data_IF_613572591219
#
_entry.id   IF_613572591219
#
_cell.length_a   1.000
_cell.length_b   1.000
_cell.length_c   1.000
_cell.angle_alpha   90.00
_cell.angle_beta   90.00
_cell.angle_gamma   90.00
#
_symmetry.space_group_name_H-M   'P 1'
#
loop_
_entity.id
_entity.type
_entity.pdbx_description
1 polymer ?
#
# COMPACT_ATOMS: atom_id res chain seq x y z
N UNK A 1 4.97 -10.11 -40.73
CA UNK A 1 3.72 -9.60 -39.61
C UNK A 1 4.99 -8.21 -39.26
N UNK A 2 4.67 -7.19 -39.56
CA UNK A 2 4.33 -5.61 -39.03
C UNK A 2 3.78 -5.40 -37.78
N UNK A 3 4.57 -4.85 -36.74
CA UNK A 3 3.79 -4.76 -35.66
C UNK A 3 3.22 -3.37 -35.55
N UNK A 4 2.79 -2.82 -36.06
CA UNK A 4 1.79 -1.14 -36.11
C UNK A 4 1.58 -0.71 -34.61
N UNK A 5 2.44 0.07 -34.20
CA UNK A 5 2.63 0.53 -33.26
C UNK A 5 1.43 1.95 -33.29
N UNK A 6 0.75 1.96 -32.56
CA UNK A 6 -0.42 2.32 -32.20
C UNK A 6 0.19 3.71 -31.39
N UNK A 7 -0.03 4.69 -31.28
CA UNK A 7 0.09 5.86 -30.64
C UNK A 7 -0.13 5.45 -29.11
N UNK A 8 0.14 5.55 -28.07
CA UNK A 8 -0.97 5.19 -26.84
C UNK A 8 -1.76 6.54 -26.57
N UNK A 9 -2.25 7.43 -27.13
CA UNK A 9 -3.17 8.29 -26.84
C UNK A 9 -4.47 7.87 -27.81
N UNK A 10 -4.59 7.54 -28.98
CA UNK A 10 -5.73 7.36 -29.86
C UNK A 10 -6.32 6.05 -30.35
N UNK A 11 -7.47 5.64 -29.62
CA UNK A 11 -7.72 4.15 -29.73
C UNK A 11 -9.06 4.10 -28.93
N UNK A 12 -10.29 3.82 -29.57
CA UNK A 12 -11.92 3.16 -29.76
C UNK A 12 -12.15 3.16 -28.42
N UNK A 13 -13.57 3.32 -27.97
CA UNK A 13 -14.77 3.52 -27.17
C UNK A 13 -14.11 2.33 -25.84
N UNK A 14 -13.81 1.17 -26.41
CA UNK A 14 -13.24 0.06 -25.45
C UNK A 14 -11.85 0.90 -24.59
N UNK A 15 -11.07 1.54 -25.26
CA UNK A 15 -10.22 1.98 -24.66
C UNK A 15 -10.56 3.12 -23.15
N UNK A 16 -12.00 4.08 -23.88
CA UNK A 16 -12.37 4.68 -22.45
C UNK A 16 -12.82 4.34 -21.55
N UNK A 17 -13.16 2.88 -21.10
CA UNK A 17 -13.72 2.30 -20.14
C UNK A 17 -12.54 2.23 -19.31
N UNK A 18 -11.63 1.54 -19.59
CA UNK A 18 -10.05 1.11 -19.38
C UNK A 18 -9.46 2.52 -18.73
N UNK A 19 -9.56 3.46 -19.50
CA UNK A 19 -8.84 5.06 -18.88
C UNK A 19 -9.86 5.49 -18.06
N UNK A 20 -11.44 5.15 -17.85
CA UNK A 20 -12.18 5.37 -16.62
C UNK A 20 -11.74 4.44 -15.28
N UNK A 21 -11.13 3.09 -15.62
CA UNK A 21 -10.56 2.98 -14.50
C UNK A 21 -9.54 2.89 -13.80
N UNK A 22 -8.49 3.66 -15.23
CA UNK A 22 -7.36 4.10 -13.95
C UNK A 22 -7.66 5.31 -13.20
N UNK A 23 -8.57 6.51 -13.98
CA UNK A 23 -8.96 7.52 -13.23
C UNK A 23 -9.46 6.96 -12.19
N UNK A 24 -10.44 6.20 -11.61
CA UNK A 24 -10.65 5.64 -10.65
C UNK A 24 -9.72 5.04 -9.92
N UNK A 25 -9.12 4.47 -9.83
CA UNK A 25 -8.03 4.00 -9.19
C UNK A 25 -7.13 4.97 -8.94
N UNK A 26 -6.69 6.19 -9.82
CA UNK A 26 -5.83 7.05 -9.69
C UNK A 26 -6.28 8.21 -8.17
N UNK A 27 -7.66 8.61 -8.71
CA UNK A 27 -8.59 9.30 -7.35
C UNK A 27 -8.30 8.73 -6.06
N UNK A 28 -8.62 7.49 -6.16
CA UNK A 28 -8.28 6.53 -4.67
C UNK A 28 -7.14 6.20 -4.05
N UNK A 29 -6.00 6.33 -5.02
CA UNK A 29 -4.61 6.20 -4.86
C UNK A 29 -4.13 7.39 -4.37
N UNK A 30 -5.24 8.95 -4.88
CA UNK A 30 -4.19 9.72 -4.45
C UNK A 30 -5.00 10.29 -2.95
N UNK A 31 -6.18 10.16 -2.55
CA UNK A 31 -7.00 10.46 -1.71
C UNK A 31 -6.16 9.50 -0.31
N UNK A 32 -5.64 8.68 -0.40
CA UNK A 32 -4.86 7.93 0.78
C UNK A 32 -3.48 8.34 0.59
N UNK A 33 -2.79 8.30 -0.84
CA UNK A 33 -1.49 9.28 -0.82
C UNK A 33 -0.86 10.21 -0.28
N UNK A 34 -2.38 11.39 -0.32
CA UNK A 34 -2.03 12.82 0.46
C UNK A 34 -1.80 12.78 2.05
N UNK A 35 -2.48 11.57 2.69
CA UNK A 35 -3.09 11.22 3.61
C UNK A 35 -1.69 10.43 4.61
N UNK A 36 -1.10 9.81 4.05
CA UNK A 36 0.12 8.64 4.27
C UNK A 36 1.00 9.23 5.20
N UNK A 37 1.55 10.48 5.36
CA UNK A 37 2.60 11.65 5.89
C UNK A 37 1.47 12.17 7.22
N UNK A 38 0.92 12.91 6.24
CA UNK A 38 0.19 13.88 7.20
C UNK A 38 -0.35 13.19 9.02
N UNK A 39 -1.03 12.26 8.55
CA UNK A 39 -2.07 11.34 9.17
C UNK A 39 -0.69 10.95 10.62
N UNK A 40 -0.09 10.24 10.26
CA UNK A 40 1.25 10.31 11.27
C UNK A 40 1.65 11.00 11.88
N UNK A 41 2.10 12.17 11.53
CA UNK A 41 2.55 13.48 12.30
C UNK A 41 1.32 14.15 12.73
N UNK A 42 -0.03 13.92 12.20
CA UNK A 42 -1.22 14.49 13.03
C UNK A 42 -0.95 13.92 14.66
N UNK A 43 -1.31 12.26 14.58
CA UNK A 43 -1.10 11.49 15.68
C UNK A 43 -0.26 11.56 16.67
N UNK A 44 0.93 12.03 16.36
CA UNK A 44 2.28 11.95 16.90
C UNK A 44 2.02 13.33 17.64
N UNK A 45 1.46 14.77 16.99
CA UNK A 45 1.20 15.62 17.77
C UNK A 45 0.53 16.17 18.66
N UNK A 46 -0.66 14.75 18.42
CA UNK A 46 -1.78 15.00 19.41
C UNK A 46 -1.47 13.74 21.11
N UNK A 47 -0.69 12.71 20.20
CA UNK A 47 -0.71 11.91 21.30
C UNK A 47 0.91 12.04 22.12
N UNK A 48 1.70 12.86 21.49
CA UNK A 48 3.02 13.07 22.14
C UNK A 48 3.68 12.66 22.29
N UNK A 49 3.59 10.84 21.60
CA UNK A 49 4.76 9.84 21.94
C UNK A 49 4.54 8.91 20.87
N UNK A 50 5.43 8.21 20.14
CA UNK A 50 5.81 7.62 19.00
C UNK A 50 4.82 6.21 19.20
N UNK A 51 5.21 5.65 20.51
CA UNK A 51 4.30 4.19 20.74
C UNK A 51 3.28 4.39 20.74
N UNK A 52 2.44 5.67 21.26
CA UNK A 52 1.03 5.95 21.38
C UNK A 52 0.31 5.58 19.71
N UNK A 53 1.03 6.26 18.76
CA UNK A 53 0.79 6.06 17.53
C UNK A 53 1.20 4.69 17.03
N UNK A 54 1.83 4.22 17.12
CA UNK A 54 1.86 2.72 16.87
C UNK A 54 0.59 1.91 17.46
N UNK A 55 0.39 2.16 18.72
CA UNK A 55 -0.54 1.06 19.33
C UNK A 55 -2.23 1.52 18.47
N UNK A 56 -2.23 3.42 18.35
CA UNK A 56 -3.32 3.57 17.69
C UNK A 56 -3.23 2.65 15.98
N UNK A 57 -2.47 2.65 15.66
CA UNK A 57 -2.40 2.16 14.17
C UNK A 57 -2.87 0.50 14.13
N UNK A 58 -1.92 -0.05 15.08
CA UNK A 58 -2.50 -1.51 15.90
C UNK A 58 -3.79 -1.96 16.02
N UNK A 59 -4.53 -0.60 16.60
CA UNK A 59 -6.12 -1.03 16.77
C UNK A 59 -6.72 -0.20 16.01
N UNK A 60 -6.69 0.22 14.72
CA UNK A 60 -6.88 0.29 13.52
C UNK A 60 -7.04 -0.50 12.61
N UNK A 61 -5.62 -0.98 12.60
CA UNK A 61 -5.26 -2.12 11.54
C UNK A 61 -5.98 -3.44 11.86
N UNK A 62 -6.40 -3.88 13.24
CA UNK A 62 -7.31 -4.61 13.58
C UNK A 62 -8.65 -4.59 13.44
N UNK A 63 -9.53 -3.57 13.65
CA UNK A 63 -10.68 -3.53 12.10
C UNK A 63 -10.34 -3.41 10.48
N UNK A 64 -9.08 -3.24 9.79
CA UNK A 64 -9.57 -3.40 8.49
C UNK A 64 -9.32 -4.66 8.49
N UNK A 65 -8.34 -5.93 9.47
CA UNK A 65 -8.39 -7.05 8.89
C UNK A 65 -9.56 -7.56 9.28
N UNK A 66 -10.33 -7.27 10.16
CA UNK A 66 -11.92 -7.88 10.54
C UNK A 66 -12.53 -7.45 9.09
N UNK A 67 -12.38 -6.26 8.64
CA UNK A 67 -13.37 -5.81 7.72
C UNK A 67 -12.38 -6.55 6.26
N UNK A 68 -11.80 -6.76 6.33
CA UNK A 68 -11.18 -7.62 5.14
C UNK A 68 -11.67 -8.78 4.99
N UNK A 69 -11.72 -9.22 6.21
CA UNK A 69 -12.45 -10.77 6.02
C UNK A 69 -13.68 -11.12 5.69
N UNK A 70 -14.94 -9.98 6.54
CA UNK A 70 -16.33 -9.79 5.89
C UNK A 70 -16.70 -9.19 4.94
N UNK A 71 -15.91 -8.42 4.38
CA UNK A 71 -16.42 -7.90 2.98
C UNK A 71 -16.58 -8.99 2.31
N UNK A 72 -15.91 -10.26 1.71
CA UNK A 72 -16.86 -11.15 0.63
C UNK A 72 -17.91 -11.98 1.10
N UNK A 73 -18.46 -11.75 2.50
CA UNK A 73 -19.77 -12.12 3.00
C UNK A 73 -20.15 -11.17 2.95
N UNK A 74 -20.40 -9.70 3.15
CA UNK A 74 -21.64 -8.50 3.26
C UNK A 74 -21.29 -8.59 1.33
N UNK A 75 -20.73 -9.15 0.15
CA UNK A 75 -20.91 -8.90 -1.22
C UNK A 75 -21.85 -9.89 -1.42
N UNK A 76 -22.41 -11.19 -0.58
CA UNK A 76 -23.33 -12.05 -0.81
C UNK A 76 -25.04 -11.39 -0.67
N UNK A 77 -24.83 -10.24 0.44
CA UNK A 77 -26.36 -10.19 0.83
C UNK A 77 -26.21 -8.53 0.22
N UNK A 78 -25.48 -7.76 -0.24
CA UNK A 78 -25.44 -6.08 -1.04
C UNK A 78 -24.71 -6.64 -2.23
N UNK A 79 -25.84 -5.37 -2.87
CA UNK A 79 -25.08 -5.26 -4.35
C UNK A 79 -23.62 -4.29 -4.05
N UNK A 80 -22.64 -4.95 -5.25
CA UNK A 80 -21.16 -4.52 -5.41
C UNK A 80 -21.28 -2.88 -5.34
N UNK A 81 -22.24 -2.15 -6.13
CA UNK A 81 -22.39 -0.49 -6.39
C UNK A 81 -22.63 -0.10 -5.11
N UNK A 82 -23.09 -0.47 -3.91
CA UNK A 82 -23.36 -0.14 -2.62
C UNK A 82 -22.52 -0.14 -1.63
N UNK A 83 -21.43 -1.26 -2.08
CA UNK A 83 -20.47 -1.52 -1.02
C UNK A 83 -19.39 -1.05 -0.99
N UNK A 84 -19.25 -0.32 -3.16
CA UNK A 84 -18.58 0.51 -3.02
C UNK A 84 -18.92 1.93 -2.68
N UNK A 85 -19.94 2.02 -2.95
CA UNK A 85 -20.77 3.75 -2.03
C UNK A 85 -20.95 3.87 -0.84
N UNK A 86 -20.89 2.41 0.16
CA UNK A 86 -20.67 2.56 1.22
C UNK A 86 -18.84 3.22 1.95
N UNK A 87 -18.10 2.08 1.18
CA UNK A 87 -16.95 2.17 1.14
C UNK A 87 -16.00 3.75 1.19
N UNK A 88 -16.65 4.19 -0.24
CA UNK A 88 -16.74 5.70 -0.20
C UNK A 88 -16.93 6.73 0.64
N UNK A 89 -18.17 6.17 1.42
CA UNK A 89 -19.02 7.21 2.36
C UNK A 89 -18.03 7.17 3.43
N UNK A 90 -17.73 5.90 4.30
CA UNK A 90 -16.43 5.58 4.89
C UNK A 90 -15.39 6.02 5.22
N UNK A 91 -14.87 6.57 3.44
CA UNK A 91 -13.53 7.48 3.38
C UNK A 91 -13.35 8.40 3.74
N UNK A 92 -15.00 9.31 3.29
CA UNK A 92 -15.06 11.06 3.64
C UNK A 92 -15.57 10.63 5.32
N UNK A 93 -16.17 10.29 5.97
CA UNK A 93 -16.39 10.15 7.11
C UNK A 93 -15.14 10.22 7.96
N UNK A 94 -14.26 8.81 7.60
CA UNK A 94 -12.81 8.89 8.13
C UNK A 94 -12.08 9.77 8.42
N UNK A 95 -12.38 10.82 6.63
CA UNK A 95 -11.34 11.94 6.94
C UNK A 95 -11.86 13.32 7.15
N UNK A 96 -13.07 13.38 7.44
CA UNK A 96 -13.52 14.36 8.40
C UNK A 96 -13.43 14.32 9.71
N UNK A 97 -13.63 13.23 10.06
CA UNK A 97 -12.93 12.84 12.11
C UNK A 97 -11.71 13.68 11.98
N UNK A 98 -10.35 12.83 11.51
CA UNK A 98 -9.26 12.75 10.98
C UNK A 98 -8.89 14.59 11.12
N UNK A 99 -9.48 15.40 10.77
CA UNK A 99 -9.77 16.75 10.43
C UNK A 99 -10.33 17.59 11.40
N UNK A 100 -10.75 16.88 12.85
CA UNK A 100 -11.30 17.38 13.99
C UNK A 100 -10.82 17.47 14.70
N UNK A 101 -9.29 16.60 14.44
CA UNK A 101 -8.01 16.97 15.37
C UNK A 101 -8.11 16.92 17.22
N UNK A 102 -9.10 15.71 17.21
CA UNK A 102 -8.73 15.52 18.45
C UNK A 102 -8.35 13.95 18.74
N UNK A 103 -7.99 13.38 19.79
CA UNK A 103 -7.76 12.15 20.02
C UNK A 103 -8.69 10.85 19.73
N UNK A 104 -10.19 11.48 20.44
CA UNK A 104 -10.80 10.54 19.91
C UNK A 104 -11.69 10.37 18.54
N UNK A 105 -11.58 11.32 17.84
CA UNK A 105 -11.71 11.57 16.35
C UNK A 105 -10.63 11.00 15.44
N UNK A 106 -9.46 10.84 15.71
CA UNK A 106 -8.01 10.63 15.67
C UNK A 106 -8.06 8.90 15.57
N UNK A 107 -8.21 8.37 16.57
CA UNK A 107 -8.50 6.90 16.66
C UNK A 107 -9.53 6.50 15.81
N UNK A 108 -11.15 6.88 15.83
CA UNK A 108 -11.85 7.14 15.51
C UNK A 108 -12.21 7.13 13.96
N UNK A 109 -11.34 8.05 13.24
CA UNK A 109 -10.68 8.48 11.44
C UNK A 109 -10.10 7.26 11.42
N UNK A 110 -8.95 6.81 11.72
CA UNK A 110 -8.04 5.85 11.72
C UNK A 110 -8.48 4.28 11.08
N UNK A 111 -9.35 3.77 12.39
CA UNK A 111 -10.66 2.70 12.27
C UNK A 111 -11.42 2.51 11.06
N UNK A 112 -11.89 3.93 11.02
CA UNK A 112 -12.96 3.67 9.72
C UNK A 112 -11.98 3.72 8.24
N UNK A 113 -10.73 4.68 8.41
CA UNK A 113 -10.00 4.89 7.32
C UNK A 113 -9.09 3.31 6.71
N UNK A 114 -9.12 2.68 7.71
CA UNK A 114 -8.45 0.89 8.00
C UNK A 114 -9.75 0.32 7.21
N UNK A 115 -11.08 0.14 7.48
CA UNK A 115 -11.99 -0.42 7.29
C UNK A 115 -12.44 0.13 5.75
N UNK A 116 -12.35 1.24 5.32
CA UNK A 116 -12.73 1.50 3.91
C UNK A 116 -11.75 1.28 2.89
N UNK A 117 -10.82 1.66 3.62
CA UNK A 117 -9.42 1.00 2.76
C UNK A 117 -9.74 -1.08 2.29
N UNK A 118 -9.76 -1.46 3.13
CA UNK A 118 -10.15 -3.11 2.46
C UNK A 118 -11.24 -3.40 1.67
N UNK A 119 -12.87 -2.25 2.17
CA UNK A 119 -13.57 -2.33 1.35
C UNK A 119 -13.30 -1.93 0.02
N UNK A 120 -12.81 -1.06 -0.36
CA UNK A 120 -12.79 -0.20 -1.21
C UNK A 120 -11.30 -1.03 -2.72
N UNK A 121 -10.69 -1.33 -1.95
CA UNK A 121 -9.74 -2.58 -2.72
C UNK A 121 -10.38 -3.84 -3.33
N UNK A 122 -10.99 -4.35 -2.41
CA UNK A 122 -12.08 -5.41 -3.09
C UNK A 122 -12.49 -4.94 -3.65
N UNK A 123 -13.57 -4.63 -3.80
CA UNK A 123 -14.76 -4.30 -4.58
C UNK A 123 -14.34 -3.34 -6.28
N UNK A 124 -13.53 -2.35 -5.95
CA UNK A 124 -12.79 -1.81 -6.99
C UNK A 124 -11.61 -2.85 -8.03
N UNK A 125 -11.46 -3.79 -7.30
CA UNK A 125 -10.81 -4.92 -7.79
C UNK A 125 -11.41 -5.88 -8.64
N UNK A 126 -12.36 -5.75 -7.98
CA UNK A 126 -13.75 -7.09 -8.56
C UNK A 126 -14.18 -6.45 -10.14
N UNK A 127 -14.61 -4.98 -9.50
CA UNK A 127 -14.85 -4.47 -10.88
C UNK A 127 -13.79 -4.14 -11.77
N UNK A 128 -13.18 -3.87 -11.30
CA UNK A 128 -11.80 -4.20 -12.55
C UNK A 128 -11.80 -5.69 -13.16
N UNK A 129 -11.55 -6.59 -12.67
CA UNK A 129 -11.51 -7.98 -13.39
C UNK A 129 -12.85 -8.68 -13.95
N UNK A 130 -13.76 -7.67 -14.09
CA UNK A 130 -15.13 -7.63 -14.41
C UNK A 130 -15.12 -7.71 -15.86
N UNK A 131 -14.25 -5.76 -16.21
CA UNK A 131 -14.82 -4.78 -16.99
C UNK A 131 -13.95 -4.99 -17.87
N UNK A 132 -12.72 -5.58 -17.46
CA UNK A 132 -11.24 -5.58 -18.51
C UNK A 132 -10.83 -6.86 -18.79
N UNK A 133 -11.04 -7.45 -20.03
CA UNK A 133 -10.65 -8.58 -20.47
C UNK A 133 -9.67 -8.94 -20.06
N UNK A 134 -8.94 -10.29 -19.12
CA UNK A 134 -8.29 -10.90 -19.80
C UNK A 134 -6.81 -10.05 -20.50
N UNK A 135 -6.94 -10.44 -21.72
CA UNK A 135 -5.98 -10.35 -22.83
C UNK A 135 -5.61 -8.81 -22.42
N UNK A 136 -6.08 -7.90 -21.99
CA UNK A 136 -6.03 -6.40 -21.93
C UNK A 136 -5.44 -6.53 -20.69
N UNK A 137 -5.25 -6.60 -19.62
CA UNK A 137 -4.71 -6.74 -17.92
C UNK A 137 -3.17 -6.01 -18.17
N UNK A 138 -2.46 -6.70 -19.49
CA UNK A 138 -1.10 -6.67 -19.14
C UNK A 138 -0.89 -5.34 -19.88
N UNK A 139 -1.67 -4.77 -20.73
CA UNK A 139 -1.71 -3.10 -20.91
C UNK A 139 -2.17 -1.82 -19.88
N UNK A 140 -3.69 -2.59 -19.25
CA UNK A 140 -4.16 -2.04 -18.01
C UNK A 140 -3.14 -1.94 -17.20
N UNK A 141 -2.27 -2.60 -16.58
CA UNK A 141 -1.89 -2.77 -15.23
C UNK A 141 -1.03 -1.78 -15.46
N UNK A 142 0.07 -1.56 -16.22
CA UNK A 142 1.44 -0.78 -16.24
C UNK A 142 0.79 0.54 -16.06
N UNK A 143 -0.08 0.43 -16.75
CA UNK A 143 -0.68 2.00 -16.52
C UNK A 143 -1.56 2.41 -15.54
N UNK A 144 -2.14 1.44 -14.77
CA UNK A 144 -2.38 1.83 -13.39
C UNK A 144 -1.33 2.07 -12.33
N UNK A 145 -0.42 1.28 -12.37
CA UNK A 145 0.91 1.24 -11.80
C UNK A 145 1.50 2.60 -11.85
N UNK A 146 1.44 3.30 -12.98
CA UNK A 146 2.03 4.31 -13.55
C UNK A 146 1.32 5.43 -12.71
N UNK A 147 0.01 5.65 -12.71
CA UNK A 147 -0.23 6.85 -12.20
C UNK A 147 -0.34 6.36 -10.78
N UNK A 148 -0.86 5.30 -10.47
CA UNK A 148 -1.31 5.06 -8.70
C UNK A 148 0.16 5.52 -7.77
N UNK A 149 1.55 5.27 -8.72
CA UNK A 149 2.74 5.15 -8.58
C UNK A 149 2.87 7.06 -8.41
N UNK A 150 2.73 7.70 -9.47
CA UNK A 150 2.68 8.83 -9.01
C UNK A 150 1.93 9.66 -8.20
N UNK A 151 1.20 8.71 -7.69
CA UNK A 151 -0.21 9.76 -6.63
C UNK A 151 0.45 9.76 -5.52
N UNK A 152 1.22 8.34 -5.30
CA UNK A 152 1.89 8.39 -4.03
C UNK A 152 3.51 8.62 -4.17
N UNK A 153 4.26 9.05 -5.34
CA UNK A 153 5.15 9.90 -5.25
C UNK A 153 5.24 11.21 -4.78
N UNK A 154 4.47 11.78 -5.02
CA UNK A 154 3.44 13.09 -4.91
C UNK A 154 2.63 13.47 -3.43
N UNK A 155 1.95 12.35 -3.29
CA UNK A 155 0.66 12.23 -2.09
C UNK A 155 1.26 12.78 -1.23
N UNK A 156 2.18 12.07 -0.24
CA UNK A 156 3.08 12.43 1.01
C UNK A 156 3.30 13.88 1.37
N UNK A 157 4.32 14.45 0.15
CA UNK A 157 4.45 15.66 0.47
C UNK A 157 3.30 17.07 0.38
N UNK A 158 2.60 16.77 -0.72
CA UNK A 158 1.75 17.38 -0.97
C UNK A 158 0.48 17.72 0.61
N UNK A 159 0.29 16.66 0.70
CA UNK A 159 -0.51 16.65 2.09
C UNK A 159 0.89 17.19 2.92
N UNK A 160 1.33 16.91 3.52
CA UNK A 160 1.92 17.84 4.45
C UNK A 160 1.95 19.38 3.99
N UNK A 161 2.38 19.45 2.44
CA UNK A 161 2.62 20.93 2.42
C UNK A 161 1.30 21.44 2.48
N UNK A 162 0.29 21.41 1.95
CA UNK A 162 -0.87 21.92 2.06
C UNK A 162 -1.36 22.10 3.34
N UNK A 163 -1.61 21.18 3.98
CA UNK A 163 -1.88 21.55 5.73
C UNK A 163 -1.16 22.36 6.36
N UNK A 164 0.46 22.31 6.09
CA UNK A 164 1.38 23.56 6.80
C UNK A 164 1.49 24.85 6.30
N UNK A 165 1.10 24.97 4.97
CA UNK A 165 2.28 25.79 4.70
C UNK A 165 0.44 27.29 3.66
N UNK A 166 -0.70 26.01 3.63
CA UNK A 166 -1.92 26.76 2.94
C UNK A 166 -2.67 26.92 4.01
N UNK A 167 -3.32 26.08 4.55
CA UNK A 167 -4.51 25.97 5.35
C UNK A 167 -4.93 24.89 5.84
N UNK A 168 -4.62 24.76 7.52
CA UNK A 168 -5.29 23.38 8.60
C UNK A 168 -6.03 23.08 7.98
N UNK A 169 -6.79 21.65 7.85
CA UNK A 169 -7.56 20.90 6.97
C UNK A 169 -7.42 20.57 5.92
N UNK A 170 -7.04 21.50 4.57
CA UNK A 170 -6.71 22.03 3.50
C UNK A 170 -6.51 20.12 2.77
N UNK A 171 -5.89 19.62 3.45
CA UNK A 171 -5.50 18.03 2.58
C UNK A 171 -6.35 17.27 2.77
N UNK A 172 -7.40 17.33 4.29
CA UNK A 172 -8.47 16.34 4.54
C UNK A 172 -9.53 16.97 3.59
N UNK A 173 -9.63 17.83 3.08
CA UNK A 173 -10.30 17.95 2.07
C UNK A 173 -10.32 17.91 0.92
N UNK A 174 -9.64 17.80 0.36
CA UNK A 174 -8.78 17.40 -1.11
C UNK A 174 -8.63 15.80 -1.03
N UNK A 175 -8.23 14.87 -0.01
CA UNK A 175 -8.83 13.57 0.32
C UNK A 175 -10.31 13.28 0.22
N UNK A 176 -11.02 13.92 0.77
CA UNK A 176 -12.89 13.98 0.51
C UNK A 176 -13.18 14.06 -1.00
N UNK A 177 -12.47 15.08 -1.42
CA UNK A 177 -12.85 15.58 -2.77
C UNK A 177 -12.39 14.48 -4.07
N UNK A 178 -11.29 14.10 -4.01
CA UNK A 178 -10.93 12.90 -4.72
C UNK A 178 -11.75 11.92 -4.81
N UNK A 179 -12.28 11.65 -3.42
CA UNK A 179 -13.24 10.22 -2.82
C UNK A 179 -14.34 10.69 -3.64
N UNK A 180 -14.92 12.08 -3.35
CA UNK A 180 -16.07 12.16 -3.94
C UNK A 180 -16.00 12.35 -5.68
N UNK A 181 -14.95 12.73 -6.37
CA UNK A 181 -14.66 12.79 -7.55
C UNK A 181 -15.25 11.13 -8.10
N UNK A 182 -13.96 9.97 -7.41
CA UNK A 182 -14.17 9.00 -7.37
C UNK A 182 -15.73 8.20 -7.28
N UNK A 183 -16.38 8.76 -6.56
CA UNK A 183 -17.76 8.29 -6.79
C UNK A 183 -18.35 8.54 -7.39
N UNK A 184 -18.50 9.97 -7.67
CA UNK A 184 -19.15 10.79 -8.62
C UNK A 184 -18.92 10.06 -9.76
N UNK A 185 -17.88 9.65 -10.13
CA UNK A 185 -17.19 9.45 -11.80
C UNK A 185 -17.74 7.66 -11.68
N UNK A 186 -17.77 7.13 -10.60
CA UNK A 186 -18.47 5.71 -10.94
C UNK A 186 -19.66 5.72 -11.29
N UNK A 187 -20.79 6.43 -10.43
CA UNK A 187 -21.57 6.58 -10.97
C UNK A 187 -22.34 7.31 -12.26
N UNK A 188 -21.41 8.28 -12.56
CA UNK A 188 -21.96 8.99 -13.97
C UNK A 188 -21.65 7.62 -15.07
N UNK A 189 -20.47 6.85 -14.78
CA UNK A 189 -20.11 6.24 -16.19
C UNK A 189 -21.15 4.75 -16.09
N UNK A 190 -22.31 4.59 -15.34
CA UNK A 190 -23.03 3.77 -15.28
C UNK A 190 -22.42 2.06 -14.71
N UNK A 191 -21.20 2.27 -14.65
CA UNK A 191 -20.57 0.82 -14.22
C UNK A 191 -21.76 0.01 -13.35
N UNK A 192 -22.55 0.60 -12.78
CA UNK A 192 -23.66 -0.10 -11.70
C UNK A 192 -24.90 -1.11 -12.85
N UNK A 193 -24.60 -0.93 -13.95
CA UNK A 193 -26.08 -1.20 -14.52
C UNK A 193 -26.21 -2.66 -15.27
N UNK A 194 -25.06 -3.03 -15.58
CA UNK A 194 -24.78 -4.42 -16.69
C UNK A 194 -25.42 -5.38 -15.60
N UNK A 195 -26.97 -5.61 -16.19
CA UNK A 195 -27.07 -7.19 -15.33
C UNK A 195 -26.57 -8.28 -15.38
N UNK A 196 -26.04 -8.49 -16.49
CA UNK A 196 -24.92 -9.83 -16.75
C UNK A 196 -23.77 -9.92 -15.78
N UNK A 197 -23.75 -9.00 -15.30
CA UNK A 197 -22.63 -8.93 -13.91
C UNK A 197 -23.07 -9.12 -12.63
N UNK A 198 -24.59 -8.91 -12.55
CA UNK A 198 -24.93 -9.72 -11.17
C UNK A 198 -25.32 -11.22 -11.14
N UNK A 199 -25.54 -11.63 -11.81
CA UNK A 199 -25.37 -13.18 -12.02
C UNK A 199 -24.20 -14.06 -11.89
N UNK A 200 -22.87 -13.47 -12.79
CA UNK A 200 -21.95 -14.40 -12.48
C UNK A 200 -20.51 -14.39 -11.68
N UNK A 201 -20.52 -13.77 -10.81
CA UNK A 201 -19.48 -13.97 -9.81
C UNK A 201 -19.91 -14.17 -8.68
N UNK A 202 -19.54 -15.41 -8.50
CA UNK A 202 -19.44 -15.64 -7.03
C UNK A 202 -18.30 -14.80 -6.29
N UNK A 203 -18.56 -15.03 -4.89
CA UNK A 203 -17.72 -14.04 -3.82
C UNK A 203 -16.96 -14.67 -3.95
N UNK A 204 -15.47 -13.55 -3.56
CA UNK A 204 -14.27 -14.05 -3.63
C UNK A 204 -14.08 -15.15 -2.86
N UNK A 205 -13.16 -16.15 -2.54
CA UNK A 205 -13.33 -17.42 -2.00
C UNK A 205 -12.88 -17.01 -0.81
N UNK A 206 -13.38 -16.83 0.75
CA UNK A 206 -12.72 -16.65 2.03
C UNK A 206 -11.37 -17.28 1.88
N UNK A 207 -10.24 -15.94 2.59
CA UNK A 207 -9.33 -16.69 2.81
C UNK A 207 -9.18 -17.87 3.84
N UNK A 208 -10.19 -18.27 4.53
CA UNK A 208 -9.77 -18.68 5.55
C UNK A 208 -10.29 -20.21 5.76
N UNK A 209 -10.87 -20.58 4.35
CA UNK A 209 -11.06 -21.68 4.13
C UNK A 209 -9.55 -22.67 3.64
N UNK A 210 -8.99 -21.70 3.09
CA UNK A 210 -7.54 -21.70 1.90
C UNK A 210 -6.56 -22.14 2.88
N UNK A 211 -6.32 -21.67 4.10
CA UNK A 211 -5.00 -20.97 5.11
C UNK A 211 -4.74 -22.56 5.13
N UNK A 212 -5.14 -23.88 5.43
CA UNK A 212 -4.50 -24.57 5.69
C UNK A 212 -4.05 -24.94 4.66
N UNK A 213 -3.99 -25.42 2.98
CA UNK A 213 -4.11 -26.26 1.88
C UNK A 213 -2.90 -24.72 1.69
N UNK A 214 -3.16 -23.62 2.00
CA UNK A 214 -1.90 -22.59 1.92
C UNK A 214 -0.50 -23.28 2.63
N UNK A 215 -0.58 -23.42 3.67
CA UNK A 215 0.15 -23.34 4.32
C UNK A 215 1.19 -24.80 4.26
N UNK A 216 0.29 -26.00 3.89
CA UNK A 216 1.18 -27.26 3.57
C UNK A 216 1.90 -26.95 2.14
N UNK A 217 1.98 -25.67 1.82
CA UNK A 217 2.62 -25.47 0.26
C UNK A 217 3.77 -24.26 0.71
N UNK A 218 5.10 -24.69 1.29
CA UNK A 218 6.22 -23.73 1.65
C UNK A 218 6.59 -23.21 1.25
N UNK A 219 6.73 -23.14 -0.49
CA UNK A 219 7.36 -21.99 -1.51
C UNK A 219 6.11 -21.06 -1.45
N UNK A 220 4.48 -21.32 -1.44
CA UNK A 220 3.15 -20.39 -1.09
C UNK A 220 3.65 -19.52 0.26
N UNK A 221 4.13 -19.84 1.00
CA UNK A 221 4.37 -19.64 2.42
C UNK A 221 5.31 -18.94 2.58
N UNK A 222 6.90 -19.08 1.85
CA UNK A 222 8.08 -18.42 1.35
C UNK A 222 7.63 -16.95 0.88
N UNK A 223 6.65 -17.03 -0.53
CA UNK A 223 6.08 -15.83 -1.40
C UNK A 223 5.80 -14.89 -0.08
N UNK A 224 4.92 -15.27 0.51
CA UNK A 224 3.77 -14.61 1.53
C UNK A 224 4.37 -13.89 2.59
N UNK A 225 5.75 -14.56 3.24
CA UNK A 225 6.51 -13.92 4.12
C UNK A 225 7.57 -13.05 3.61
N UNK A 226 7.84 -13.32 2.50
CA UNK A 226 8.45 -12.10 1.45
C UNK A 226 7.43 -11.23 1.23
N UNK A 227 6.33 -11.26 0.68
CA UNK A 227 5.47 -10.33 0.41
C UNK A 227 5.10 -9.28 1.85
N UNK A 228 5.22 -9.91 3.09
CA UNK A 228 4.70 -9.62 4.32
C UNK A 228 5.69 -8.65 4.79
N UNK A 229 7.44 -8.78 4.57
CA UNK A 229 8.60 -8.59 4.92
C UNK A 229 9.09 -7.24 4.02
N UNK A 230 8.37 -7.12 2.68
CA UNK A 230 8.10 -5.78 2.22
C UNK A 230 6.92 -5.12 2.30
N UNK A 231 6.04 -5.32 2.74
CA UNK A 231 4.89 -4.72 3.25
C UNK A 231 5.09 -3.99 4.44
N UNK A 232 5.58 -4.74 5.36
CA UNK A 232 6.07 -4.51 6.85
C UNK A 232 6.85 -3.33 6.74
N UNK A 233 8.11 -3.10 6.18
CA UNK A 233 9.07 -1.86 6.13
C UNK A 233 8.68 -1.12 5.17
N UNK A 234 7.60 -0.92 4.08
CA UNK A 234 7.02 0.08 3.56
C UNK A 234 6.06 0.73 4.80
N UNK A 235 5.38 0.03 5.88
CA UNK A 235 4.29 0.27 6.73
C UNK A 235 5.07 1.17 7.57
N UNK A 236 5.97 0.37 8.09
CA UNK A 236 7.97 1.40 8.88
C UNK A 236 7.89 2.74 8.48
N UNK A 237 8.35 2.95 6.81
CA UNK A 237 8.37 3.80 5.97
C UNK A 237 7.63 5.10 6.07
N UNK A 238 6.32 4.70 5.74
CA UNK A 238 5.23 6.04 5.89
C UNK A 238 5.11 6.67 7.54
N UNK A 239 4.76 5.46 8.73
CA UNK A 239 4.87 6.12 9.93
C UNK A 239 5.65 6.94 10.15
N UNK A 240 7.07 5.92 10.76
CA UNK A 240 8.16 6.64 11.56
C UNK A 240 9.02 7.42 11.15
N UNK A 241 8.93 7.68 9.48
CA UNK A 241 9.91 8.27 9.29
C UNK A 241 9.71 9.92 9.13
N UNK A 242 8.02 10.54 8.41
CA UNK A 242 7.71 11.65 9.21
C UNK A 242 7.50 12.23 10.75
N UNK A 243 7.60 11.20 11.57
CA UNK A 243 7.49 11.45 13.23
C UNK A 243 9.17 11.34 13.19
N UNK A 244 9.97 10.71 12.83
CA UNK A 244 11.68 11.01 12.94
C UNK A 244 12.02 11.83 13.01
N UNK A 245 11.52 12.62 11.41
CA UNK A 245 11.75 14.13 11.08
C UNK A 245 11.56 15.01 11.72
N UNK A 246 9.86 15.02 12.28
CA UNK A 246 8.85 15.99 13.49
C UNK A 246 10.12 16.05 14.70
N UNK A 247 10.38 14.31 14.85
CA UNK A 247 11.29 14.40 16.56
C UNK A 247 12.57 15.24 16.52
N UNK A 248 12.94 15.02 15.22
CA UNK A 248 14.85 15.72 15.29
C UNK A 248 14.62 16.89 15.00
N UNK A 249 13.47 17.65 15.65
CA UNK A 249 13.34 18.96 15.22
C UNK A 249 13.41 19.66 13.79
N UNK A 250 13.31 19.01 12.74
CA UNK A 250 13.56 19.25 11.41
C UNK A 250 11.55 19.71 10.80
N UNK A 251 11.54 20.78 9.90
CA UNK A 251 10.59 21.22 9.38
C UNK A 251 9.53 19.73 8.80
N UNK A 252 8.40 19.73 9.38
CA UNK A 252 7.39 17.99 9.03
C UNK A 252 7.41 17.92 7.90
N UNK A 253 7.33 18.98 6.66
CA UNK A 253 7.46 18.74 4.91
C UNK A 253 8.31 18.09 4.71
N UNK A 254 8.99 17.91 5.81
CA UNK A 254 10.86 17.27 5.15
C UNK A 254 10.61 15.69 4.97
N UNK A 255 9.75 15.23 6.39
CA UNK A 255 9.19 14.13 6.39
C UNK A 255 8.66 13.42 5.25
N UNK A 256 7.53 14.43 4.82
CA UNK A 256 6.23 14.30 3.64
C UNK A 256 7.48 14.03 2.11
N UNK A 257 8.63 14.73 2.20
CA UNK A 257 9.60 15.10 1.08
C UNK A 257 10.20 13.81 1.59
N UNK A 258 10.94 13.46 2.12
CA UNK A 258 11.71 12.25 2.32
C UNK A 258 10.88 10.69 1.39
N UNK A 259 9.50 10.74 2.17
CA UNK A 259 8.70 9.68 1.35
C UNK A 259 8.32 9.54 0.14
N UNK A 260 8.06 10.79 -0.21
CA UNK A 260 7.83 11.33 -1.83
C UNK A 260 8.91 10.93 -2.24
N UNK A 261 9.80 11.22 -2.14
CA UNK A 261 11.07 10.99 -2.66
C UNK A 261 11.41 9.45 -2.93
N UNK A 262 11.63 8.84 -1.48
CA UNK A 262 11.57 7.42 -1.20
C UNK A 262 10.56 6.29 -2.26
N UNK A 263 9.60 7.16 -2.41
CA UNK A 263 7.72 6.00 -3.81
C UNK A 263 8.50 6.68 -4.82
N UNK A 264 9.36 7.67 -5.10
CA UNK A 264 9.60 8.23 -6.67
C UNK A 264 10.06 7.17 -7.88
N UNK A 265 11.07 6.56 -7.03
CA UNK A 265 11.91 5.07 -8.13
C UNK A 265 10.48 4.07 -8.34
N UNK A 266 9.48 4.27 -7.50
CA UNK A 266 8.29 3.04 -8.16
C UNK A 266 7.69 3.47 -9.86
N UNK A 267 7.96 4.80 -10.27
CA UNK A 267 7.91 4.83 -11.67
C UNK A 267 8.93 4.68 -12.38
N UNK A 268 9.96 3.96 -11.93
CA UNK A 268 10.95 3.00 -12.65
C UNK A 268 10.76 1.68 -12.55
N UNK A 269 9.91 1.20 -12.47
CA UNK A 269 9.35 -0.26 -12.05
C UNK A 269 9.41 -1.25 -13.12
N UNK A 270 10.03 -0.20 -14.27
CA UNK A 270 9.68 -1.14 -15.75
C UNK A 270 11.71 -1.35 -15.61
N UNK A 271 12.71 -0.60 -15.29
CA UNK A 271 13.77 -0.72 -15.08
C UNK A 271 14.16 -1.89 -14.48
N UNK A 272 13.47 -1.89 -13.38
CA UNK A 272 13.88 -3.34 -11.97
C UNK A 272 13.25 -4.36 -12.80
N UNK A 273 12.06 -4.33 -13.36
CA UNK A 273 11.76 -5.25 -14.38
C UNK A 273 12.44 -5.98 -14.96
N UNK A 274 13.55 -5.14 -16.12
CA UNK A 274 14.68 -5.61 -16.63
C UNK A 274 15.00 -6.40 -15.74
N UNK A 275 15.56 -5.38 -14.97
CA UNK A 275 17.25 -6.02 -14.51
C UNK A 275 16.84 -6.94 -13.48
N UNK A 276 15.69 -7.61 -13.00
CA UNK A 276 15.13 -8.95 -12.70
C UNK A 276 15.15 -10.04 -13.62
N UNK A 277 15.04 -9.56 -14.51
CA UNK A 277 14.86 -10.23 -15.94
C UNK A 277 16.75 -10.52 -16.14
N UNK A 278 17.27 -10.03 -16.16
CA UNK A 278 19.08 -10.00 -16.32
C UNK A 278 19.41 -10.74 -15.24
N UNK A 279 18.98 -10.23 -13.77
CA UNK A 279 19.50 -11.11 -12.54
C UNK A 279 18.95 -12.24 -11.99
N UNK A 280 18.24 -12.45 -12.31
CA UNK A 280 16.70 -13.45 -12.16
C UNK A 280 16.04 -12.99 -10.47
N UNK A 281 14.71 -13.30 -10.08
CA UNK A 281 14.07 -12.96 -9.08
C UNK A 281 14.43 -13.25 -7.76
N UNK A 282 15.30 -14.01 -7.53
CA UNK A 282 15.91 -14.55 -6.38
C UNK A 282 16.90 -13.39 -5.87
N UNK A 283 17.68 -13.23 -6.70
CA UNK A 283 18.82 -12.14 -6.72
C UNK A 283 18.39 -11.04 -6.70
N UNK A 284 17.77 -10.66 -7.56
CA UNK A 284 16.45 -8.85 -7.44
C UNK A 284 16.47 -8.95 -5.93
N UNK A 285 15.27 -9.93 -5.30
CA UNK A 285 14.76 -9.72 -3.78
C UNK A 285 16.05 -9.90 -2.73
N UNK A 286 17.43 -10.94 -3.16
CA UNK A 286 17.97 -11.15 -2.10
C UNK A 286 18.83 -9.49 -1.63
N UNK A 287 19.48 -9.03 -3.15
CA UNK A 287 19.74 -8.03 -3.34
C UNK A 287 19.04 -6.61 -2.59
N UNK A 288 17.97 -6.33 -3.25
CA UNK A 288 16.99 -5.36 -2.90
C UNK A 288 16.36 -5.54 -1.57
N UNK A 289 16.18 -6.53 -0.52
CA UNK A 289 16.68 -6.66 1.31
C UNK A 289 17.63 -6.38 1.61
N UNK A 290 18.72 -6.92 1.31
CA UNK A 290 20.09 -6.62 1.40
C UNK A 290 20.43 -4.77 1.73
N UNK A 291 20.32 -4.27 0.81
CA UNK A 291 20.63 -3.18 0.34
C UNK A 291 19.78 -2.33 1.29
N UNK A 292 18.06 -2.40 1.38
CA UNK A 292 17.51 -1.88 2.44
C UNK A 292 17.20 -2.19 3.31
N UNK A 293 17.89 -2.94 4.32
CA UNK A 293 18.59 -3.47 5.18
C UNK A 293 19.65 -3.19 5.74
N UNK A 294 20.44 -2.67 5.28
CA UNK A 294 21.65 -2.37 5.93
C UNK A 294 21.46 -0.68 5.57
N UNK A 295 20.75 -0.15 4.75
CA UNK A 295 20.74 1.03 4.52
C UNK A 295 19.77 1.71 5.83
N UNK A 296 18.88 0.43 6.53
CA UNK A 296 17.83 1.01 7.71
C UNK A 296 18.89 1.12 8.76
N UNK A 297 19.94 -0.12 8.89
CA UNK A 297 20.61 -0.35 10.00
C UNK A 297 21.55 1.20 10.60
N UNK A 298 22.41 1.09 8.66
CA UNK A 298 23.27 2.63 9.29
C UNK A 298 22.19 3.73 9.29
N UNK A 299 21.32 4.10 9.30
CA UNK A 299 20.28 5.18 9.29
C UNK A 299 20.15 5.19 10.73
N UNK A 300 19.86 3.78 11.72
CA UNK A 300 19.40 3.79 12.93
C UNK A 300 20.96 4.55 13.50
N UNK A 301 21.83 3.70 13.01
CA UNK A 301 23.46 4.20 13.61
C UNK A 301 23.71 5.71 13.75
N UNK A 302 23.41 6.32 12.35
CA UNK A 302 22.73 7.84 12.39
C UNK A 302 22.39 8.43 13.02
N UNK A 303 20.85 8.32 13.45
CA UNK A 303 19.82 8.23 14.23
C UNK A 303 20.43 8.20 15.53
N UNK A 304 20.99 7.28 16.27
CA UNK A 304 21.44 7.16 17.63
C UNK A 304 22.80 8.37 18.12
N UNK A 305 23.64 8.05 16.97
CA UNK A 305 24.58 9.44 16.63
C UNK A 305 24.55 10.59 16.69
N UNK A 306 23.23 11.41 16.30
CA UNK A 306 23.14 12.38 16.27
C UNK A 306 22.93 12.94 15.18
N UNK A 307 23.70 12.19 13.68
CA UNK A 307 24.02 12.07 12.59
C UNK A 307 22.13 12.45 11.84
N UNK A 308 21.26 13.34 12.34
CA UNK A 308 19.88 13.19 11.76
C UNK A 308 19.76 13.58 10.03
N UNK A 309 20.41 14.30 9.22
CA UNK A 309 20.72 14.54 8.10
C UNK A 309 21.01 13.34 7.32
N UNK A 310 22.05 12.60 7.93
CA UNK A 310 22.50 11.36 7.52
C UNK A 310 21.63 10.39 7.44
N UNK A 311 20.78 10.38 8.99
CA UNK A 311 19.61 9.04 9.00
C UNK A 311 18.48 9.25 8.07
N UNK A 312 18.39 10.60 7.70
CA UNK A 312 17.33 11.12 6.94
C UNK A 312 17.83 10.54 5.09
N UNK A 313 19.14 11.05 4.66
CA UNK A 313 19.61 10.32 3.56
C UNK A 313 19.86 8.95 3.39
N UNK A 314 20.10 8.19 4.70
CA UNK A 314 20.04 6.69 4.45
C UNK A 314 18.78 6.00 4.36
N UNK A 315 17.23 6.77 4.93
CA UNK A 315 16.12 5.95 5.01
C UNK A 315 15.72 6.77 3.58
N UNK A 316 15.88 7.63 2.82
CA UNK A 316 15.77 7.76 1.57
C UNK A 316 16.28 6.48 0.52
N UNK A 317 17.66 6.56 0.64
CA UNK A 317 18.41 5.44 -0.10
C UNK A 317 17.67 3.68 0.37
N UNK A 318 17.34 3.34 1.57
CA UNK A 318 16.86 2.50 1.48
C UNK A 318 15.27 2.12 0.75
N UNK A 319 14.56 3.60 1.25
CA UNK A 319 13.23 3.54 0.04
C UNK A 319 13.55 3.67 -1.26
N UNK A 320 14.98 3.98 -2.11
CA UNK A 320 15.20 3.45 -3.29
C UNK A 320 15.36 2.20 -3.30
N UNK A 321 15.95 1.64 -2.44
CA UNK A 321 16.18 0.26 -2.54
C UNK A 321 15.07 -0.64 -2.68
N UNK A 322 14.04 -0.68 -1.39
CA UNK A 322 12.71 -1.06 -0.93
C UNK A 322 12.42 -1.35 -2.76
N UNK A 323 12.51 -0.35 -3.92
CA UNK A 323 11.86 -0.18 -4.95
C UNK A 323 11.91 -1.26 -6.25
N UNK A 324 13.30 -1.52 -5.59
CA UNK A 324 13.88 -2.90 -6.61
C UNK A 324 13.13 -4.44 -6.22
N UNK A 325 12.35 -4.48 -4.91
CA UNK A 325 11.58 -5.36 -4.23
C UNK A 325 10.46 -5.49 -4.48
N UNK A 326 9.61 -4.00 -5.08
CA UNK A 326 8.62 -3.93 -5.47
C UNK A 326 8.55 -3.95 -7.53
N UNK A 327 9.82 -3.68 -7.93
CA UNK A 327 10.50 -4.25 -9.26
C UNK A 327 9.63 -6.10 -9.65
N UNK A 328 10.06 -6.76 -8.39
CA UNK A 328 10.09 -8.26 -8.61
C UNK A 328 8.54 -8.69 -8.34
N UNK A 329 7.79 -7.79 -7.76
CA UNK A 329 6.52 -7.80 -7.01
C UNK A 329 5.97 -9.24 -6.52
N UNK A 330 4.82 -9.61 -7.27
CA UNK A 330 3.94 -10.89 -6.85
C UNK A 330 4.62 -12.33 -7.36
N UNK A 331 5.80 -11.85 -8.11
CA UNK A 331 6.26 -13.08 -9.52
C UNK A 331 6.53 -14.16 -8.07
N UNK A 332 7.10 -14.84 -7.07
CA UNK A 332 7.52 -15.66 -6.54
C UNK A 332 5.77 -16.04 -6.23
N UNK A 333 5.40 -15.56 -5.83
CA UNK A 333 4.23 -16.05 -5.71
C UNK A 333 3.26 -17.02 -7.09
N UNK A 334 3.24 -15.98 -8.20
CA UNK A 334 2.88 -16.38 -9.59
C UNK A 334 3.18 -17.40 -10.25
N UNK A 335 4.38 -18.23 -9.69
CA UNK A 335 5.54 -18.75 -10.23
C UNK A 335 5.03 -20.54 -9.87
N UNK A 336 4.86 -19.85 -7.94
CA UNK A 336 4.74 -20.82 -7.00
C UNK A 336 3.57 -21.65 -7.18
N UNK A 337 2.13 -20.93 -7.33
CA UNK A 337 0.75 -21.34 -7.65
C UNK A 337 0.39 -22.44 -8.59
N UNK A 338 -0.25 -23.29 -8.55
CA UNK A 338 -1.27 -24.16 -9.92
C UNK A 338 -2.09 -23.17 -10.56
N UNK A 339 -1.93 -23.89 -11.44
CA UNK A 339 -2.99 -22.86 -12.36
C UNK A 339 -4.82 -22.56 -12.32
N UNK A 340 -5.14 -24.26 -11.59
CA UNK A 340 -6.17 -24.65 -11.31
C UNK A 340 -6.59 -23.88 -9.53
N UNK A 341 -5.79 -23.99 -8.85
CA UNK A 341 -5.57 -23.28 -7.37
C UNK A 341 -5.17 -21.91 -7.05
N UNK A 342 -5.04 -21.25 -8.85
CA UNK A 342 -4.80 -19.64 -8.15
C UNK A 342 -5.82 -18.81 -7.59
N UNK A 343 -7.08 -18.87 -8.04
CA UNK A 343 -7.77 -18.16 -7.23
C UNK A 343 -8.04 -17.82 -5.47
N UNK A 344 -8.00 -19.46 -5.42
CA UNK A 344 -8.17 -19.76 -3.68
C UNK A 344 -6.55 -19.48 -2.80
N UNK A 345 -6.03 -19.92 -3.74
CA UNK A 345 -4.24 -19.12 -3.17
C UNK A 345 -4.54 -17.69 -3.19
N UNK A 346 -4.42 -17.17 -4.01
CA UNK A 346 -4.07 -15.06 -4.10
C UNK A 346 -5.19 -14.77 -3.32
N UNK A 347 -6.38 -15.55 -2.86
CA UNK A 347 -7.38 -14.77 -1.66
C UNK A 347 -6.29 -14.80 -0.51
N UNK A 348 -5.75 -16.25 -0.11
CA UNK A 348 -4.93 -16.58 1.08
C UNK A 348 -3.87 -15.62 0.74
N UNK A 349 -2.91 -15.69 -0.23
CA UNK A 349 -2.22 -14.74 -0.37
C UNK A 349 -1.54 -13.11 -0.10
N UNK A 350 -2.84 -12.29 -0.70
CA UNK A 350 -3.28 -11.07 -0.38
C UNK A 350 -3.26 -10.57 1.03
N UNK A 351 -3.29 -11.23 1.81
CA UNK A 351 -4.09 -11.06 3.35
C UNK A 351 -2.62 -10.83 3.90
N UNK A 352 -1.34 -10.85 3.61
CA UNK A 352 0.26 -9.93 3.64
C UNK A 352 -0.17 -8.72 3.95
N UNK A 353 -0.88 -8.14 3.43
CA UNK A 353 -1.16 -6.44 3.54
C UNK A 353 -2.01 -6.45 4.50
N UNK A 354 -2.87 -7.21 4.92
CA UNK A 354 -3.55 -6.53 6.72
C UNK A 354 -2.90 -6.69 7.47
N UNK A 355 -2.22 -8.31 7.43
CA UNK A 355 -1.33 -8.91 8.68
C UNK A 355 -0.08 -8.08 8.63
N UNK A 356 0.13 -7.52 7.35
CA UNK A 356 1.28 -6.24 8.00
C UNK A 356 1.09 -5.66 8.54
N UNK A 357 -0.27 -4.71 7.61
CA UNK A 357 -0.52 -3.49 8.58
C UNK A 357 -0.52 -3.53 10.17
N UNK A 358 -1.21 -4.74 10.62
CA UNK A 358 -1.52 -5.11 11.96
C UNK A 358 -0.18 -5.40 12.98
N UNK A 359 0.70 -6.35 12.15
CA UNK A 359 1.79 -7.12 12.96
C UNK A 359 3.00 -6.08 13.42
N UNK A 360 3.10 -5.10 12.07
CA UNK A 360 4.05 -4.10 12.30
C UNK A 360 3.86 -2.71 13.40
N UNK A 361 3.10 -2.15 12.99
CA UNK A 361 2.82 -1.20 14.12
C UNK A 361 2.63 -1.57 15.68
N UNK A 362 1.71 -2.78 15.39
CA UNK A 362 1.97 -3.85 17.15
C UNK A 362 3.39 -4.62 17.96
N UNK A 363 4.58 -4.92 16.92
CA UNK A 363 5.80 -4.83 17.00
C UNK A 363 6.58 -3.52 17.89
N UNK A 364 6.24 -2.57 16.79
CA UNK A 364 7.00 -0.72 17.49
C UNK A 364 6.12 -0.47 18.22
N UNK A 365 5.45 -0.99 18.35
CA UNK A 365 4.32 -0.55 20.18
C UNK A 365 5.38 -1.10 20.87
N UNK A 366 5.87 -2.12 20.97
CA UNK A 366 6.59 -3.52 22.10
C UNK A 366 7.79 -2.62 22.15
N UNK A 367 8.13 -2.55 21.07
CA UNK A 367 9.57 -1.90 21.00
C UNK A 367 9.97 -0.55 21.25
N UNK A 368 8.83 0.27 20.89
CA UNK A 368 8.90 1.84 21.47
C UNK A 368 8.48 1.70 23.11
N UNK A 369 8.12 0.90 23.19
CA UNK A 369 7.81 0.57 24.72
C UNK A 369 9.00 0.66 25.67
N UNK A 370 10.07 -0.05 25.67
CA UNK A 370 11.66 0.16 25.88
C UNK A 370 12.20 0.93 25.08
N UNK A 371 12.70 1.09 24.23
CA UNK A 371 13.80 1.86 23.31
C UNK A 371 13.20 2.74 22.54
N UNK A 372 14.34 4.10 22.02
CA UNK A 372 13.92 4.95 21.97
C UNK A 372 13.43 5.35 20.48
N UNK A 373 13.24 6.05 19.67
CA UNK A 373 12.14 5.51 18.02
C UNK A 373 13.54 5.46 17.31
N UNK A 374 15.19 5.71 17.09
CA UNK A 374 15.60 4.85 15.75
C UNK A 374 15.92 3.40 16.24
N UNK A 375 15.30 2.63 16.81
CA UNK A 375 15.12 0.93 17.33
C UNK A 375 14.52 0.93 15.95
N UNK A 376 13.17 1.70 15.72
CA UNK A 376 12.34 1.01 14.58
C UNK A 376 13.10 0.76 13.50
N UNK A 377 13.98 1.72 13.13
CA UNK A 377 14.51 1.46 12.00
C UNK A 377 15.81 0.38 12.30
N UNK A 378 16.17 -0.25 13.08
CA UNK A 378 16.69 -1.17 13.51
C UNK A 378 15.91 -2.28 13.41
N UNK A 379 14.80 -2.13 13.89
CA UNK A 379 14.28 -3.52 13.46
C UNK A 379 13.42 -3.33 11.60
N UNK A 380 13.39 -2.57 11.34
CA UNK A 380 12.88 -2.45 9.88
C UNK A 380 14.33 -3.04 9.20
N UNK A 381 15.56 -2.83 9.52
CA UNK A 381 16.88 -3.37 8.86
C UNK A 381 17.06 -4.96 9.50
N UNK A 382 16.97 -5.31 10.23
CA UNK A 382 17.04 -6.52 10.68
C UNK A 382 15.96 -7.28 10.09
N UNK A 383 14.74 -6.66 9.68
CA UNK A 383 13.64 -7.23 9.07
C UNK A 383 14.03 -7.16 7.37
N UNK A 384 14.49 -6.52 7.39
CA UNK A 384 15.44 -6.86 5.52
C UNK A 384 16.24 -7.63 5.56
N UNK A 385 17.06 -7.99 6.29
CA UNK A 385 18.64 -8.79 6.11
C UNK A 385 17.65 -10.50 6.06
N UNK A 386 16.54 -10.44 7.44
CA UNK A 386 16.24 -11.58 7.42
C UNK A 386 15.20 -11.78 5.85
N UNK A 387 14.88 -11.04 5.52
CA UNK A 387 14.07 -11.36 4.17
C UNK A 387 15.05 -11.65 2.94
N UNK A 388 15.98 -11.01 3.02
CA UNK A 388 17.76 -10.97 1.79
C UNK A 388 17.59 -12.68 2.41
N UNK A 389 18.25 -13.10 3.46
CA UNK A 389 18.62 -14.48 3.52
C UNK A 389 16.98 -15.51 2.96
N UNK A 390 16.05 -15.24 3.55
CA UNK A 390 14.98 -16.00 3.35
C UNK A 390 14.95 -15.91 1.28
N UNK A 391 15.24 -15.10 1.07
CA UNK A 391 15.03 -14.94 -0.68
C UNK A 391 15.95 -16.15 -1.24
N UNK A 392 17.34 -16.51 -0.58
CA UNK A 392 18.16 -17.49 -0.98
C UNK A 392 17.66 -18.77 -1.37
N UNK A 393 16.15 -18.86 -0.53
CA UNK A 393 15.16 -20.32 -0.54
C UNK A 393 14.77 -20.35 -1.92
N UNK A 394 14.36 -19.25 -2.57
CA UNK A 394 13.77 -19.07 -3.77
C UNK A 394 14.74 -19.72 -5.02
N UNK A 395 13.72 -20.90 -5.43
CA UNK A 395 14.20 -21.79 -6.61
C UNK A 395 15.32 -21.11 -7.93
N UNK A 396 16.38 -21.64 -8.35
CA UNK A 396 17.25 -20.42 -8.89
C UNK A 396 16.78 -20.29 -10.38
N UNK A 397 15.36 -21.30 -10.81
CA UNK A 397 15.00 -20.85 -12.17
C UNK A 397 13.35 -20.51 -12.10
N UNK A 398 13.34 -19.61 -11.08
CA UNK A 398 12.03 -18.93 -10.99
C UNK A 398 12.63 -17.54 -11.36
#
# INVERSE_FOLDING_TARGET
>A
MRRIYSPILLGNVENDRARAFVFLFTCDAFARAILISQVPLQAYALLGAARLVSVAYFVAAFVGLAASLTVPVVLHWIRRRWVLTIGAVIQILSVALLALGTKASLVAGLALQMLAMAVLDVVINLYLLDHIPRRRLNHFEPRRLLFAGAAFAAGPWIGVYLHRNVAEGLTYLVAALSTLTMLTFFWTLRLADNPSLQAAAAPPPSPLKFVRRFIAQPRLVLAWVLALGRNGWWVMNFIYTPIYVASAGYRPEIGGALVSLGLAPMLLVRVWGRIGQIMGTRNLLSVGYGLTGFASLAAAVAAVTGLSLLCMALICFAAFCATMIDGAGNVPFLRAVRHYDRAAMTSVFMTFRHVGSLVVPGVFALVLWVLPLPFVFVTGGLLGLLMAFLSRYIPRGM
#
